data_IF_637091455825
#
_entry.id   IF_637091455825
#
_cell.length_a   1.000
_cell.length_b   1.000
_cell.length_c   1.000
_cell.angle_alpha   90.00
_cell.angle_beta   90.00
_cell.angle_gamma   90.00
#
_symmetry.space_group_name_H-M   'P 1'
#
loop_
_entity.id
_entity.type
_entity.pdbx_description
1 polymer ?
#
# COMPACT_ATOMS: atom_id res chain seq x y z
N UNK A 1 -38.20 -19.95 0.03
CA UNK A 1 -36.95 -19.35 -0.73
C UNK A 1 -36.27 -18.76 0.94
N UNK A 2 -35.63 -19.61 1.96
CA UNK A 2 -35.03 -18.56 2.82
C UNK A 2 -34.20 -17.41 2.53
N UNK A 3 -34.41 -16.41 3.10
CA UNK A 3 -33.31 -15.24 2.86
C UNK A 3 -31.93 -15.70 3.03
N UNK A 4 -31.42 -15.33 1.61
CA UNK A 4 -29.67 -15.63 2.08
C UNK A 4 -29.08 -14.57 3.46
N UNK A 5 -28.69 -15.40 4.42
CA UNK A 5 -28.06 -14.88 5.47
C UNK A 5 -27.50 -13.65 5.26
N UNK A 6 -27.45 -12.68 5.37
CA UNK A 6 -26.51 -11.11 5.05
C UNK A 6 -25.38 -11.73 5.39
N UNK A 7 -24.75 -11.58 4.48
CA UNK A 7 -23.50 -11.96 4.14
C UNK A 7 -22.26 -10.61 4.92
N UNK A 8 -22.40 -11.68 6.40
CA UNK A 8 -21.59 -10.42 7.50
C UNK A 8 -20.12 -10.80 7.51
N UNK A 9 -19.32 -10.06 6.43
CA UNK A 9 -18.19 -9.41 7.20
C UNK A 9 -18.04 -8.63 7.93
N UNK A 10 -17.25 -8.55 9.24
CA UNK A 10 -17.08 -7.60 10.60
C UNK A 10 -15.70 -6.80 10.16
N UNK A 11 -16.02 -5.62 9.92
CA UNK A 11 -14.68 -4.66 9.75
C UNK A 11 -14.39 -4.00 10.92
N UNK A 12 -13.09 -3.88 11.53
CA UNK A 12 -12.71 -2.93 12.70
C UNK A 12 -12.78 -1.83 12.20
N UNK A 13 -12.70 -0.63 13.18
CA UNK A 13 -13.19 0.74 12.82
C UNK A 13 -11.78 1.28 12.07
N UNK A 14 -10.43 0.83 12.43
CA UNK A 14 -9.39 0.93 11.35
C UNK A 14 -9.19 0.36 10.15
N UNK A 15 -10.11 -0.46 9.66
CA UNK A 15 -10.82 -0.79 8.26
C UNK A 15 -10.19 -2.36 7.95
N UNK A 16 -9.48 -2.85 8.97
CA UNK A 16 -9.21 -4.68 8.81
C UNK A 16 -10.54 -5.48 9.05
N UNK A 17 -10.29 -6.43 8.08
CA UNK A 17 -11.30 -7.41 8.10
C UNK A 17 -11.41 -7.48 9.50
N UNK A 18 -12.58 -7.95 10.57
CA UNK A 18 -12.62 -8.95 11.56
C UNK A 18 -12.54 -10.59 11.38
N UNK A 19 -11.64 -11.04 11.00
CA UNK A 19 -11.20 -12.76 10.95
C UNK A 19 -11.59 -13.59 12.12
N UNK A 20 -11.96 -13.42 13.00
CA UNK A 20 -12.31 -14.62 14.14
C UNK A 20 -13.52 -15.38 13.48
N UNK A 21 -12.52 -16.78 13.54
CA UNK A 21 -14.18 -17.75 12.90
C UNK A 21 -15.24 -17.51 13.51
N UNK A 22 -16.41 -17.80 12.73
CA UNK A 22 -17.63 -18.17 14.05
C UNK A 22 -18.24 -19.43 13.32
N UNK A 23 -19.26 -20.10 13.79
CA UNK A 23 -19.74 -21.75 13.53
C UNK A 23 -19.38 -22.41 12.39
N UNK A 24 -19.46 -22.95 11.41
CA UNK A 24 -18.59 -23.96 10.64
C UNK A 24 -17.00 -23.40 10.13
N UNK A 25 -17.12 -22.21 10.17
CA UNK A 25 -15.90 -21.42 9.72
C UNK A 25 -14.55 -22.32 10.84
N UNK A 26 -14.96 -22.69 11.58
CA UNK A 26 -13.66 -22.77 12.99
C UNK A 26 -13.08 -24.20 12.17
N UNK A 27 -13.87 -25.45 12.08
CA UNK A 27 -13.64 -26.11 11.30
C UNK A 27 -12.82 -25.84 10.09
N UNK A 28 -13.26 -25.06 9.35
CA UNK A 28 -12.52 -25.34 8.27
C UNK A 28 -11.34 -24.08 8.03
N UNK A 29 -10.81 -23.53 9.24
CA UNK A 29 -10.28 -22.67 9.73
C UNK A 29 -9.07 -23.61 10.60
N UNK A 30 -9.09 -24.66 11.38
CA UNK A 30 -8.73 -25.76 11.62
C UNK A 30 -7.97 -26.75 10.72
N UNK A 31 -8.95 -26.95 9.51
CA UNK A 31 -8.53 -27.84 8.71
C UNK A 31 -6.92 -27.40 7.68
N UNK A 32 -7.80 -26.01 7.48
CA UNK A 32 -6.56 -25.57 6.53
C UNK A 32 -5.21 -25.18 7.29
N UNK A 33 -5.12 -24.65 8.45
CA UNK A 33 -3.57 -25.13 9.06
C UNK A 33 -3.55 -26.18 9.80
N UNK A 34 -3.83 -27.32 9.37
CA UNK A 34 -3.62 -29.02 9.96
C UNK A 34 -2.99 -29.58 8.47
N UNK A 35 -3.68 -29.24 7.52
CA UNK A 35 -3.66 -30.41 6.04
C UNK A 35 -3.11 -28.95 5.07
N UNK A 36 -3.28 -27.75 5.00
CA UNK A 36 -2.12 -27.13 4.28
C UNK A 36 -1.05 -27.50 4.28
N UNK A 37 0.22 -28.00 3.35
CA UNK A 37 1.53 -27.82 3.06
C UNK A 37 1.98 -26.92 3.01
N UNK A 38 1.29 -25.57 3.07
CA UNK A 38 2.02 -23.79 2.99
C UNK A 38 1.46 -23.45 4.56
N UNK A 39 0.50 -23.89 4.86
CA UNK A 39 0.21 -22.96 6.51
C UNK A 39 0.81 -24.17 7.60
N UNK A 40 1.29 -25.18 7.39
CA UNK A 40 1.71 -26.03 8.36
C UNK A 40 3.38 -25.79 8.37
N UNK A 41 4.53 -25.20 7.52
CA UNK A 41 5.50 -24.40 7.50
C UNK A 41 5.39 -23.01 8.78
N UNK A 42 6.89 -23.58 9.26
CA UNK A 42 7.19 -22.08 10.09
C UNK A 42 6.50 -21.07 9.32
N UNK A 43 6.45 -19.90 10.80
CA UNK A 43 5.81 -18.61 10.17
C UNK A 43 6.92 -17.69 9.63
N UNK A 44 8.46 -18.27 9.69
CA UNK A 44 9.16 -17.48 9.28
C UNK A 44 9.59 -17.70 7.24
N UNK A 45 9.15 -18.97 7.23
CA UNK A 45 9.21 -19.56 5.85
C UNK A 45 7.60 -18.76 5.30
N UNK A 46 6.72 -18.75 5.60
CA UNK A 46 5.23 -18.25 5.22
C UNK A 46 5.82 -16.59 5.38
N UNK A 47 6.50 -15.87 6.10
CA UNK A 47 6.51 -14.34 5.89
C UNK A 47 7.56 -14.55 4.59
N UNK A 48 8.62 -14.95 4.66
CA UNK A 48 9.66 -15.01 3.35
C UNK A 48 8.32 -15.24 1.87
N UNK A 49 7.85 -16.09 2.27
CA UNK A 49 6.73 -16.14 0.74
C UNK A 49 6.15 -15.32 0.47
N UNK A 50 5.07 -14.90 1.66
CA UNK A 50 4.95 -13.53 1.52
C UNK A 50 4.92 -12.20 1.15
N UNK A 51 6.36 -12.24 1.65
CA UNK A 51 7.23 -11.32 0.92
C UNK A 51 7.25 -11.24 -0.57
N UNK A 52 7.55 -12.26 -1.33
CA UNK A 52 7.97 -12.63 -2.29
C UNK A 52 6.21 -12.38 -3.10
N UNK A 53 5.33 -12.89 -2.82
CA UNK A 53 3.96 -12.55 -3.12
C UNK A 53 3.29 -11.59 -3.24
N UNK A 54 3.48 -10.71 -2.32
CA UNK A 54 2.60 -9.48 -2.00
C UNK A 54 3.31 -7.94 -1.95
N UNK A 55 5.39 -8.48 -1.90
CA UNK A 55 6.25 -7.10 -1.71
C UNK A 55 6.55 -6.82 -3.18
N UNK A 56 7.74 -5.54 -3.33
CA UNK A 56 8.74 -5.24 -4.11
C UNK A 56 7.78 -4.58 -5.30
N UNK A 57 6.67 -4.40 -5.47
CA UNK A 57 5.97 -4.08 -6.27
C UNK A 57 5.73 -2.25 -6.33
N UNK A 58 5.76 -1.69 -7.94
CA UNK A 58 5.20 -0.43 -7.31
C UNK A 58 3.48 -0.34 -7.85
N UNK A 59 2.95 0.19 -6.93
CA UNK A 59 1.32 0.54 -7.12
C UNK A 59 1.06 1.83 -7.34
N UNK A 60 0.83 1.65 -8.39
CA UNK A 60 0.34 3.36 -8.99
C UNK A 60 -1.42 3.21 -9.19
N UNK A 61 -1.67 4.20 -8.14
CA UNK A 61 -2.64 4.92 -7.94
C UNK A 61 -3.36 5.77 -8.60
N UNK A 62 -3.81 5.61 -9.98
CA UNK A 62 -4.56 6.79 -10.53
C UNK A 62 -6.03 7.12 -10.73
N UNK A 63 -6.40 7.74 -10.29
CA UNK A 63 -8.15 8.40 -10.73
C UNK A 63 -9.04 7.15 -9.62
N UNK A 64 -9.44 6.82 -8.64
CA UNK A 64 -10.07 5.86 -7.64
C UNK A 64 -9.41 4.64 -8.93
N UNK A 65 -8.79 4.55 -9.68
CA UNK A 65 -8.35 2.94 -9.91
C UNK A 65 -7.17 2.33 -9.42
N UNK A 66 -7.43 1.63 -8.52
CA UNK A 66 -5.63 0.68 -8.24
C UNK A 66 -5.03 -0.22 -9.46
N UNK A 67 -4.31 0.62 -10.11
CA UNK A 67 -3.24 -0.01 -11.15
C UNK A 67 -2.28 -0.38 -10.97
N UNK A 68 -1.49 -1.97 -10.07
CA UNK A 68 -0.49 -2.30 -9.89
C UNK A 68 0.07 -2.16 -11.48
N UNK A 69 1.45 -1.39 -11.70
CA UNK A 69 2.14 -1.01 -13.18
C UNK A 69 2.52 -2.74 -13.16
N UNK A 70 2.80 -3.66 -12.56
CA UNK A 70 3.46 -4.75 -13.11
C UNK A 70 1.54 -5.72 -13.34
N UNK A 71 1.82 -6.51 -14.72
CA UNK A 71 1.17 -7.00 -15.80
C UNK A 71 0.37 -8.36 -14.66
N UNK A 72 0.52 -8.27 -13.52
CA UNK A 72 0.31 -9.63 -12.43
C UNK A 72 -1.36 -9.24 -12.05
N UNK A 73 -2.15 -9.92 -12.73
CA UNK A 73 -3.77 -9.71 -12.52
C UNK A 73 -4.18 -10.04 -11.45
N UNK A 74 -3.54 -10.81 -10.35
CA UNK A 74 -3.75 -11.45 -8.81
C UNK A 74 -2.84 -11.75 -7.92
N UNK A 75 -1.70 -10.38 -7.97
CA UNK A 75 -0.71 -9.81 -6.87
C UNK A 75 -1.36 -9.71 -5.82
N UNK A 76 -2.92 -9.28 -5.30
CA UNK A 76 -3.26 -9.48 -3.80
C UNK A 76 -4.29 -10.42 -3.76
N UNK A 77 -4.31 -11.51 -4.65
CA UNK A 77 -5.74 -12.81 -4.16
C UNK A 77 -5.62 -13.27 -2.70
N UNK A 78 -3.93 -13.62 -3.01
CA UNK A 78 -3.48 -14.45 -1.43
C UNK A 78 -4.72 -13.90 0.04
N UNK A 79 -4.76 -12.82 -0.07
CA UNK A 79 -5.59 -12.07 0.84
C UNK A 79 -7.00 -12.39 0.47
N UNK A 80 -7.10 -13.22 -0.13
CA UNK A 80 -8.65 -13.90 -0.01
C UNK A 80 -8.93 -15.34 -0.09
N UNK A 81 -7.75 -15.92 0.02
CA UNK A 81 -7.85 -17.22 0.33
C UNK A 81 -8.12 -18.20 1.68
N UNK A 82 -7.59 -17.79 2.34
CA UNK A 82 -8.62 -17.91 4.09
C UNK A 82 -7.83 -16.73 5.07
N UNK A 83 -9.03 -17.12 6.10
CA UNK A 83 -8.36 -16.12 7.67
C UNK A 83 -6.76 -15.97 7.48
N UNK A 84 -5.95 -17.27 7.49
CA UNK A 84 -4.84 -17.55 7.86
C UNK A 84 -3.81 -16.31 7.42
N UNK A 85 -3.78 -16.67 6.37
CA UNK A 85 -3.35 -15.73 4.41
C UNK A 85 -3.47 -14.30 4.99
N UNK A 86 -5.15 -13.67 4.98
CA UNK A 86 -5.27 -12.44 5.52
C UNK A 86 -4.61 -12.05 6.85
N UNK A 87 -4.53 -12.70 8.06
CA UNK A 87 -3.97 -12.12 9.45
C UNK A 87 -2.90 -11.91 9.15
N UNK A 88 -1.94 -12.98 8.10
CA UNK A 88 -0.53 -12.89 7.87
C UNK A 88 -0.05 -11.48 6.81
N UNK A 89 -1.03 -11.46 6.12
CA UNK A 89 -0.58 -10.50 5.22
C UNK A 89 -0.93 -9.23 4.50
N UNK A 90 -2.05 -9.32 5.93
CA UNK A 90 -3.04 -8.05 4.99
C UNK A 90 -2.27 -6.41 5.04
N UNK A 91 -0.98 -6.69 6.35
CA UNK A 91 -0.28 -4.88 5.87
C UNK A 91 0.72 -5.28 5.14
N UNK A 92 1.35 -6.56 4.56
CA UNK A 92 2.39 -6.54 3.86
C UNK A 92 2.10 -6.18 2.80
N UNK A 93 1.09 -5.70 1.99
CA UNK A 93 0.72 -4.91 0.79
C UNK A 93 1.38 -3.60 1.28
N UNK A 94 1.24 -2.86 1.94
CA UNK A 94 1.23 -1.37 2.38
C UNK A 94 2.83 -0.93 2.69
N UNK A 95 3.59 -2.29 3.47
CA UNK A 95 5.35 -2.06 3.90
C UNK A 95 5.92 -2.80 3.28
N UNK A 96 5.62 -3.39 2.05
CA UNK A 96 6.61 -4.06 1.08
C UNK A 96 6.85 -3.65 -0.32
N UNK A 97 5.85 -2.59 -0.30
CA UNK A 97 5.34 -1.54 -2.04
C UNK A 97 5.81 0.22 -1.83
N UNK A 98 6.04 -0.24 -2.97
CA UNK A 98 6.03 1.67 -3.01
C UNK A 98 4.74 1.97 -4.03
N UNK A 99 4.36 2.96 -3.11
CA UNK A 99 2.83 3.42 -3.81
C UNK A 99 3.09 4.68 -4.16
N UNK A 100 2.86 4.93 -5.81
CA UNK A 100 2.78 5.90 -6.35
C UNK A 100 1.31 6.68 -6.32
N UNK A 101 1.83 8.41 -5.94
CA UNK A 101 0.27 8.89 -5.67
C UNK A 101 0.58 10.29 -6.86
N UNK A 102 -0.72 10.62 -7.99
CA UNK A 102 -0.93 11.76 -8.19
C UNK A 102 -1.32 12.30 -7.95
N UNK A 103 -2.69 12.31 -7.18
CA UNK A 103 -3.27 13.42 -6.32
C UNK A 103 -3.49 13.02 -4.44
N UNK A 104 -3.83 13.54 -4.07
CA UNK A 104 -4.57 13.62 -2.68
C UNK A 104 -5.46 13.29 -2.52
N UNK A 105 -6.56 13.16 -3.60
CA UNK A 105 -8.21 12.56 -3.10
C UNK A 105 -7.75 11.32 -2.78
N UNK A 106 -7.01 10.24 -3.44
CA UNK A 106 -6.62 8.74 -2.70
C UNK A 106 -6.45 8.95 -1.96
N UNK A 107 -5.23 9.65 -1.60
CA UNK A 107 -4.63 9.56 0.22
C UNK A 107 -5.72 9.86 0.92
N UNK A 108 -6.84 10.71 1.28
CA UNK A 108 -7.71 11.42 1.95
C UNK A 108 -8.70 9.74 2.32
N UNK A 109 -8.90 9.22 1.41
CA UNK A 109 -9.22 7.79 1.37
C UNK A 109 -8.96 7.17 2.11
N UNK A 110 -7.41 6.73 2.20
CA UNK A 110 -6.90 5.84 2.82
C UNK A 110 -7.71 5.70 4.27
N UNK A 111 -7.62 4.04 4.88
CA UNK A 111 -7.79 3.72 5.81
C UNK A 111 -6.92 3.59 6.80
N UNK A 112 -7.07 3.69 8.16
CA UNK A 112 -6.06 3.93 9.50
C UNK A 112 -4.98 3.21 9.04
N UNK A 113 -5.75 1.71 9.09
CA UNK A 113 -4.45 0.65 9.09
C UNK A 113 -3.55 0.64 7.62
N UNK A 114 -3.85 1.45 6.37
CA UNK A 114 -3.20 1.20 5.38
C UNK A 114 -2.19 2.66 5.47
N UNK A 115 -2.44 3.77 6.19
CA UNK A 115 -1.82 5.05 6.41
C UNK A 115 -0.53 4.51 7.43
N UNK A 116 -0.96 3.45 8.55
CA UNK A 116 -0.44 3.11 9.61
C UNK A 116 1.00 1.99 9.09
N UNK A 117 1.02 1.54 7.75
CA UNK A 117 1.19 0.94 7.23
C UNK A 117 2.27 1.21 6.61
N UNK A 118 2.14 2.17 5.65
CA UNK A 118 2.89 2.64 4.52
C UNK A 118 4.78 2.96 4.79
N UNK A 119 5.15 1.99 4.27
CA UNK A 119 6.67 2.43 4.37
C UNK A 119 7.23 3.54 3.59
N UNK A 120 7.33 3.23 2.09
CA UNK A 120 7.17 3.90 0.88
C UNK A 120 6.26 4.53 0.16
N UNK A 121 6.66 6.00 -0.63
CA UNK A 121 5.51 6.57 -0.92
C UNK A 121 6.39 7.44 -2.60
N UNK A 122 5.58 7.78 -3.73
CA UNK A 122 5.90 8.19 -5.01
C UNK A 122 5.18 8.93 -4.86
N UNK A 123 5.72 10.51 -5.40
CA UNK A 123 4.45 11.30 -5.51
C UNK A 123 5.02 12.03 -6.93
N UNK A 124 4.20 12.02 -7.51
CA UNK A 124 4.18 12.23 -9.27
C UNK A 124 3.96 14.21 -9.17
N UNK A 125 4.64 14.51 -9.57
CA UNK A 125 4.56 16.00 -9.63
C UNK A 125 4.82 16.94 -10.97
N UNK A 126 4.13 17.46 -11.30
CA UNK A 126 4.24 18.65 -12.95
C UNK A 126 4.62 19.72 -12.68
N UNK A 127 5.96 19.59 -13.10
CA UNK A 127 6.89 20.67 -12.42
C UNK A 127 6.61 21.48 -13.68
N UNK A 128 5.98 22.85 -13.21
CA UNK A 128 5.17 23.76 -14.31
C UNK A 128 4.15 24.31 -14.06
N UNK A 129 3.18 23.42 -12.52
CA UNK A 129 2.45 23.99 -12.09
C UNK A 129 3.11 24.07 -11.01
N UNK A 130 2.00 25.01 -10.21
CA UNK A 130 2.15 24.60 -8.54
C UNK A 130 2.02 23.43 -7.93
N UNK A 131 2.22 22.29 -8.35
CA UNK A 131 1.71 20.80 -8.10
C UNK A 131 2.59 20.82 -6.49
N UNK A 132 3.37 21.66 -5.72
CA UNK A 132 3.74 21.95 -4.58
C UNK A 132 2.23 21.82 -3.39
N UNK A 133 1.55 21.93 -3.95
CA UNK A 133 -0.26 22.76 -3.05
C UNK A 133 -0.49 21.77 -2.83
N UNK A 134 -0.11 20.00 -2.79
CA UNK A 134 -0.40 18.36 -2.50
C UNK A 134 0.63 18.35 -1.47
N UNK A 135 1.45 19.01 -0.93
CA UNK A 135 2.28 18.55 -0.30
C UNK A 135 2.29 19.03 1.41
N UNK A 136 1.48 19.93 1.57
CA UNK A 136 0.73 20.25 2.81
C UNK A 136 -0.42 19.16 3.28
N UNK A 137 -1.08 19.37 2.16
CA UNK A 137 -2.12 18.47 2.06
C UNK A 137 -2.12 16.85 2.44
N UNK A 138 -0.78 16.31 2.43
CA UNK A 138 -0.48 14.49 2.58
C UNK A 138 -0.12 14.64 3.96
N UNK A 139 -1.34 13.93 4.43
CA UNK A 139 -1.79 13.13 5.82
C UNK A 139 -0.32 12.75 6.39
N UNK A 140 0.16 13.03 7.31
CA UNK A 140 1.39 12.20 8.17
C UNK A 140 1.03 10.93 8.36
N UNK A 141 1.98 10.18 7.59
CA UNK A 141 2.33 8.87 7.45
C UNK A 141 3.43 8.34 8.58
N UNK A 142 2.91 7.47 9.82
CA UNK A 142 4.34 7.67 10.82
C UNK A 142 5.24 6.57 10.08
N UNK A 143 4.97 5.76 9.56
CA UNK A 143 5.90 4.67 9.26
C UNK A 143 6.82 4.80 7.78
N UNK A 144 6.43 5.88 7.39
CA UNK A 144 7.38 6.57 5.83
C UNK A 144 8.70 6.54 5.95
N UNK A 145 9.23 6.23 5.27
CA UNK A 145 10.82 6.20 5.68
C UNK A 145 11.29 6.93 4.25
N UNK A 146 11.06 6.38 3.05
CA UNK A 146 11.33 6.54 1.57
C UNK A 146 10.03 7.88 0.95
N UNK A 147 10.78 9.41 0.80
CA UNK A 147 9.51 10.06 0.02
C UNK A 147 10.37 10.13 -1.84
N UNK A 148 9.66 9.15 -2.70
CA UNK A 148 10.49 9.24 -3.64
C UNK A 148 9.46 10.51 -4.60
N UNK A 149 10.14 11.29 -5.39
CA UNK A 149 9.06 12.54 -6.72
C UNK A 149 9.95 12.13 -7.83
N UNK A 150 9.01 11.74 -8.57
CA UNK A 150 8.82 11.40 -9.92
C UNK A 150 8.18 12.38 -10.15
N UNK A 151 8.87 13.02 -11.89
CA UNK A 151 8.62 14.77 -12.46
C UNK A 151 7.93 14.25 -13.73
N UNK A 152 6.40 14.20 -13.98
CA UNK A 152 6.14 13.67 -15.34
C UNK A 152 6.43 14.81 -16.77
N UNK A 153 6.91 15.90 -16.45
CA UNK A 153 6.75 16.96 -17.76
C UNK A 153 8.25 17.15 -18.02
N UNK A 154 9.47 16.92 -17.59
CA UNK A 154 10.82 17.07 -17.28
C UNK A 154 11.21 15.85 -18.91
N UNK A 155 11.32 16.59 -20.07
CA UNK A 155 12.00 16.57 -21.15
C UNK A 155 13.63 17.31 -21.02
N UNK A 156 13.76 18.19 -19.65
CA UNK A 156 14.45 18.97 -19.96
C UNK A 156 14.80 19.40 -18.30
N UNK A 157 15.91 19.14 -17.45
CA UNK A 157 16.36 20.14 -15.83
C UNK A 157 15.18 20.61 -15.34
N UNK A 158 14.78 19.97 -14.22
CA UNK A 158 14.07 20.80 -13.04
C UNK A 158 15.13 21.46 -12.89
N UNK A 159 14.92 23.04 -12.56
CA UNK A 159 15.83 24.08 -11.76
C UNK A 159 16.04 24.00 -10.40
N UNK A 160 17.57 23.70 -10.00
CA UNK A 160 17.92 23.25 -8.38
C UNK A 160 17.19 24.45 -7.74
N UNK A 161 16.46 25.03 -7.71
CA UNK A 161 15.55 25.94 -6.46
C UNK A 161 14.26 25.13 -7.00
N UNK A 162 13.72 24.56 -7.60
CA UNK A 162 12.81 24.04 -7.50
C UNK A 162 12.67 22.55 -6.44
N UNK A 163 13.87 22.12 -6.87
CA UNK A 163 14.30 21.03 -6.25
C UNK A 163 14.10 20.73 -4.79
N UNK A 164 14.87 22.28 -4.85
CA UNK A 164 15.32 22.24 -2.93
C UNK A 164 14.06 23.12 -2.23
N UNK A 165 13.12 23.78 -3.16
CA UNK A 165 12.12 23.90 -2.10
C UNK A 165 10.81 22.68 -2.19
N UNK A 166 11.09 22.03 -3.14
CA UNK A 166 10.42 20.89 -2.68
C UNK A 166 10.53 19.67 -2.02
N UNK A 167 12.14 19.47 -1.74
CA UNK A 167 12.50 18.80 -0.83
C UNK A 167 12.19 19.11 0.83
N UNK A 168 12.34 20.61 0.63
CA UNK A 168 12.32 21.62 2.05
C UNK A 168 10.67 21.36 2.53
N UNK A 169 9.82 21.34 1.70
CA UNK A 169 8.38 21.15 2.00
C UNK A 169 7.83 19.74 2.36
N UNK A 170 8.88 18.75 1.53
CA UNK A 170 8.59 16.92 2.22
C UNK A 170 9.17 16.93 3.33
N UNK A 171 10.57 17.36 3.67
CA UNK A 171 10.99 17.15 5.04
C UNK A 171 10.10 18.19 6.05
N UNK A 172 9.89 18.94 5.82
CA UNK A 172 8.92 19.60 6.95
C UNK A 172 7.78 18.58 7.23
N UNK A 173 6.96 18.38 6.26
CA UNK A 173 6.18 17.09 6.76
C UNK A 173 6.57 15.66 7.27
N UNK A 174 7.55 15.07 6.64
CA UNK A 174 8.26 13.42 6.48
C UNK A 174 9.88 14.15 7.10
N UNK A 175 10.06 14.69 8.37
CA UNK A 175 11.26 15.08 8.88
C UNK A 175 12.73 13.83 8.27
N UNK A 176 11.79 12.55 9.00
CA UNK A 176 12.50 11.42 9.16
C UNK A 176 12.95 10.41 8.07
N UNK A 177 12.09 11.05 6.94
CA UNK A 177 12.04 10.15 5.71
C UNK A 177 13.64 10.92 4.56
N UNK A 178 13.96 9.63 3.79
CA UNK A 178 15.00 9.86 3.14
C UNK A 178 14.09 10.61 1.71
N UNK A 179 14.51 11.42 1.08
CA UNK A 179 13.89 11.93 -0.13
C UNK A 179 14.36 11.70 -1.84
N UNK A 180 13.72 11.33 -2.21
CA UNK A 180 14.91 10.44 -3.81
C UNK A 180 14.31 11.21 -4.82
N UNK A 181 14.99 12.20 -6.15
CA UNK A 181 14.42 12.36 -7.09
C UNK A 181 14.85 11.56 -8.05
N UNK A 182 14.07 10.78 -8.70
CA UNK A 182 13.49 10.06 -9.90
C UNK A 182 12.99 10.69 -11.34
N UNK A 183 14.53 11.18 -12.17
CA UNK A 183 14.08 11.63 -13.83
C UNK A 183 13.55 9.95 -14.71
N UNK A 184 12.28 9.85 -15.18
CA UNK A 184 12.68 9.61 -16.34
C UNK A 184 13.53 9.91 -17.24
N UNK A 185 14.78 9.34 -18.03
CA UNK A 185 15.99 9.28 -18.86
C UNK A 185 14.87 9.16 -20.16
N UNK A 186 15.34 10.12 -20.89
CA UNK A 186 14.33 10.05 -22.13
C UNK A 186 14.78 8.41 -23.01
#
# INVERSE_FOLDING_TARGET
MAPRPARGYHKFRNGLLNVKPKGAETQITSNNSEQSPLLTLPAEIRNRIWGYVVGEKTIVIRWKKFEARDKEKHCHSILRVCRQTYLETATLPFSLNIFVFSDDGVIKKLKPYQRENLTQIQLLIGVGRDDLWMIPSIPSFPKVQLVGIKCISCGSHVSEENTRRTEESIKGAYPHAEVTFTWDLP
#
